data_IF_439599827609
#
_entry.id   IF_439599827609
#
_cell.length_a   1.000
_cell.length_b   1.000
_cell.length_c   1.000
_cell.angle_alpha   90.00
_cell.angle_beta   90.00
_cell.angle_gamma   90.00
#
_symmetry.space_group_name_H-M   'P 1'
#
loop_
_entity.id
_entity.type
_entity.pdbx_description
1 polymer ?
#
# COMPACT_ATOMS: atom_id res chain seq x y z
N UNK A 1 -0.44 2.61 14.04
CA UNK A 1 -2.16 2.17 13.63
C UNK A 1 -1.45 2.24 12.16
N UNK A 2 -2.61 1.03 11.47
CA UNK A 2 -2.85 1.24 9.90
C UNK A 2 -3.66 1.61 9.81
N UNK A 3 -3.93 2.06 8.47
CA UNK A 3 -4.63 3.22 7.74
C UNK A 3 -4.83 2.42 6.09
N UNK A 4 -6.32 2.90 5.68
CA UNK A 4 -6.13 2.56 4.19
C UNK A 4 -6.00 3.55 3.07
N UNK A 5 -5.56 3.93 2.56
CA UNK A 5 -5.81 4.97 1.81
C UNK A 5 -6.61 4.67 0.52
N UNK A 6 -7.35 5.36 0.03
CA UNK A 6 -8.71 5.81 -0.66
C UNK A 6 -8.26 6.76 -1.62
N UNK A 7 -8.86 6.51 -3.10
CA UNK A 7 -8.61 5.31 -3.50
C UNK A 7 -6.88 4.58 -3.22
N UNK A 8 -7.56 2.80 -3.03
CA UNK A 8 -6.41 2.37 -2.77
C UNK A 8 -5.57 1.26 -4.41
N UNK A 9 -4.84 1.53 -4.53
CA UNK A 9 -3.96 1.19 -5.75
C UNK A 9 -4.14 -0.43 -5.85
N UNK A 10 -4.74 -1.24 -6.32
CA UNK A 10 -4.77 -2.64 -6.97
C UNK A 10 -4.10 -3.12 -8.08
N UNK A 11 -3.00 -4.29 -8.15
CA UNK A 11 -2.60 -4.54 -9.43
C UNK A 11 -3.68 -4.98 -10.19
N UNK A 12 -4.01 -5.28 -10.77
CA UNK A 12 -5.30 -5.49 -12.08
C UNK A 12 -4.99 -7.04 -11.80
N UNK A 13 -3.84 -7.89 -11.45
CA UNK A 13 -4.17 -9.54 -11.25
C UNK A 13 -5.32 -9.49 -9.84
N UNK A 14 -5.60 -8.53 -9.11
CA UNK A 14 -5.87 -8.80 -8.23
C UNK A 14 -7.85 -9.28 -8.13
N UNK A 15 -8.19 -10.02 -8.00
CA UNK A 15 -9.93 -10.34 -8.62
C UNK A 15 -10.51 -10.03 -7.30
N UNK A 16 -10.11 -9.97 -6.14
CA UNK A 16 -10.48 -9.24 -4.38
C UNK A 16 -10.95 -7.83 -4.59
N UNK A 17 -12.02 -7.74 -4.11
CA UNK A 17 -12.17 -6.54 -3.39
C UNK A 17 -11.22 -5.88 -2.58
N UNK A 18 -10.68 -4.67 -2.90
CA UNK A 18 -10.38 -3.64 -1.57
C UNK A 18 -10.75 -3.69 -0.11
N UNK A 19 -12.35 -4.20 -0.04
CA UNK A 19 -12.86 -4.46 0.99
C UNK A 19 -12.51 -5.56 1.70
N UNK A 20 -12.63 -6.74 0.70
CA UNK A 20 -12.22 -8.07 1.35
C UNK A 20 -10.70 -8.05 1.62
N UNK A 21 -10.08 -7.78 1.20
CA UNK A 21 -8.77 -7.94 1.24
C UNK A 21 -8.01 -6.96 2.83
N UNK A 22 -8.96 -5.75 3.21
CA UNK A 22 -9.07 -5.22 4.09
C UNK A 22 -9.57 -6.02 5.08
N UNK A 23 -10.30 -6.59 5.22
CA UNK A 23 -11.37 -7.55 6.07
C UNK A 23 -10.66 -8.74 6.47
N UNK A 24 -9.90 -9.48 5.51
CA UNK A 24 -8.90 -10.35 5.72
C UNK A 24 -7.61 -10.24 7.14
N UNK A 25 -6.97 -8.94 5.98
CA UNK A 25 -5.70 -8.08 7.00
C UNK A 25 -6.54 -7.91 8.22
N UNK A 26 -7.24 -7.29 8.67
CA UNK A 26 -8.17 -6.84 9.96
C UNK A 26 -8.11 -8.31 10.77
N UNK A 27 -8.81 -9.42 10.37
CA UNK A 27 -9.51 -10.12 10.63
C UNK A 27 -8.86 -11.45 10.87
N UNK A 28 -7.48 -11.73 10.27
CA UNK A 28 -7.10 -13.02 10.20
C UNK A 28 -6.00 -13.36 10.37
N UNK A 29 -5.48 -14.46 11.08
CA UNK A 29 -3.71 -14.79 11.40
C UNK A 29 -3.44 -14.54 9.81
N UNK A 30 -3.70 -15.16 9.01
CA UNK A 30 -3.34 -15.62 7.85
C UNK A 30 -3.56 -14.03 6.78
N UNK A 31 -3.44 -13.29 6.36
CA UNK A 31 -3.69 -12.15 5.56
C UNK A 31 -4.05 -12.36 4.04
N UNK A 32 -3.55 -13.74 3.64
CA UNK A 32 -3.12 -14.06 2.22
C UNK A 32 -1.84 -13.68 1.71
N UNK A 33 -1.08 -14.43 0.46
CA UNK A 33 -0.31 -14.06 0.03
C UNK A 33 0.18 -12.82 -0.67
N UNK A 34 -0.51 -11.53 -0.06
CA UNK A 34 -0.42 -9.78 -1.18
C UNK A 34 1.38 -8.98 -0.35
N UNK A 35 1.88 -8.35 -1.40
CA UNK A 35 2.55 -7.09 -1.61
C UNK A 35 2.07 -6.21 -0.93
N UNK A 36 2.10 -5.21 0.25
CA UNK A 36 1.48 -3.96 0.66
C UNK A 36 2.76 -2.94 0.22
N UNK A 37 2.04 -1.73 -0.93
CA UNK A 37 2.85 -0.72 -0.59
C UNK A 37 2.45 0.14 0.41
N UNK A 38 3.17 0.35 1.63
CA UNK A 38 2.99 1.27 2.21
C UNK A 38 4.18 2.64 3.09
N UNK A 39 3.51 3.37 3.34
CA UNK A 39 3.99 4.83 3.75
C UNK A 39 4.15 5.14 5.44
N UNK A 40 5.35 4.52 5.95
CA UNK A 40 5.22 4.76 7.38
C UNK A 40 5.42 6.10 7.77
N UNK A 41 4.92 6.55 9.46
CA UNK A 41 5.03 7.81 9.83
C UNK A 41 6.68 8.35 9.33
N UNK A 42 6.55 9.79 9.05
CA UNK A 42 7.73 10.88 8.84
C UNK A 42 9.09 10.26 7.86
N UNK A 43 8.43 9.23 6.41
CA UNK A 43 9.41 8.78 5.81
C UNK A 43 8.47 9.26 4.53
N UNK A 44 9.41 9.48 3.42
CA UNK A 44 8.53 9.93 2.21
C UNK A 44 8.26 8.69 1.08
N UNK A 45 9.70 7.98 1.33
CA UNK A 45 9.60 6.82 0.48
C UNK A 45 8.72 5.73 1.19
N UNK A 46 7.84 5.46 0.35
CA UNK A 46 7.40 4.29 0.10
C UNK A 46 8.26 2.72 -0.03
N UNK A 47 7.49 1.66 0.94
CA UNK A 47 8.23 0.39 1.59
C UNK A 47 7.03 -0.64 0.54
N UNK A 48 7.75 -1.64 -0.03
CA UNK A 48 7.02 -2.78 -0.20
C UNK A 48 7.37 -3.82 1.08
N UNK A 49 5.95 -4.45 1.59
CA UNK A 49 5.78 -5.73 2.81
C UNK A 49 5.08 -6.87 2.50
N UNK A 50 5.55 -7.70 2.66
CA UNK A 50 4.45 -9.25 2.63
C UNK A 50 3.73 -8.50 3.51
N UNK A 51 2.42 -8.79 3.52
CA UNK A 51 1.11 -8.21 4.06
C UNK A 51 1.27 -9.64 5.82
N UNK A 52 2.16 -10.82 5.54
CA UNK A 52 2.10 -11.33 6.65
C UNK A 52 3.22 -10.97 7.42
N UNK A 53 4.52 -9.86 7.20
CA UNK A 53 4.62 -9.60 7.88
C UNK A 53 4.88 -8.07 8.40
N UNK A 54 3.84 -7.64 7.53
CA UNK A 54 3.25 -6.73 8.28
C UNK A 54 2.23 -6.53 9.69
N UNK A 55 1.45 -7.91 8.98
CA UNK A 55 0.57 -8.28 10.42
C UNK A 55 1.00 -8.57 11.66
N UNK A 56 2.74 -8.94 11.36
CA UNK A 56 3.55 -9.08 12.73
C UNK A 56 4.34 -7.97 13.62
N UNK A 57 3.98 -7.00 12.58
CA UNK A 57 4.71 -5.33 13.20
C UNK A 57 3.75 -4.54 13.66
N UNK A 58 2.41 -4.89 13.80
CA UNK A 58 1.23 -4.16 13.92
C UNK A 58 1.48 -3.42 15.21
N UNK A 59 1.98 -3.96 16.35
CA UNK A 59 2.33 -3.27 17.44
C UNK A 59 3.32 -2.04 17.72
N UNK A 60 4.22 -1.66 16.27
CA UNK A 60 5.01 -0.67 16.23
C UNK A 60 3.88 0.38 16.50
N UNK A 61 4.61 1.34 17.51
CA UNK A 61 3.90 2.22 17.50
C UNK A 61 3.30 3.83 16.32
N UNK A 62 4.16 3.57 15.63
CA UNK A 62 4.30 4.12 14.02
C UNK A 62 2.44 4.38 13.05
N UNK A 63 2.30 5.05 12.79
CA UNK A 63 1.19 5.29 12.05
C UNK A 63 1.42 4.26 10.39
N UNK A 64 1.00 3.82 10.04
CA UNK A 64 1.35 3.40 8.44
C UNK A 64 0.11 3.39 7.38
N UNK A 65 0.20 3.93 6.22
CA UNK A 65 -1.02 3.97 5.54
C UNK A 65 -0.74 2.93 4.78
N UNK A 66 -1.40 2.16 3.54
CA UNK A 66 -1.45 0.79 3.03
C UNK A 66 -1.56 1.80 1.80
N UNK A 67 -1.15 1.78 0.83
CA UNK A 67 -1.51 2.81 -0.22
C UNK A 67 -1.72 1.72 -1.61
N UNK A 68 -0.95 0.75 -1.86
CA UNK A 68 -0.51 -0.43 -2.80
C UNK A 68 -0.75 -1.75 -2.29
N UNK A 69 -1.78 -2.70 -3.29
CA UNK A 69 -2.00 -4.22 -2.75
C UNK A 69 -1.72 -4.83 -4.22
N UNK A 70 -0.74 -5.57 -4.37
CA UNK A 70 -0.14 -6.38 -5.43
C UNK A 70 -0.13 -8.35 -4.51
N UNK A 71 -0.06 -9.20 -5.92
CA UNK A 71 -0.15 -10.57 -5.36
C UNK A 71 0.62 -11.19 -5.68
N UNK A 72 2.26 -10.33 -5.92
CA UNK A 72 3.54 -10.74 -5.62
C UNK A 72 4.50 -9.38 -5.50
N UNK A 73 5.75 -9.88 -5.54
CA UNK A 73 7.31 -8.88 -5.15
C UNK A 73 7.36 -8.03 -6.52
N UNK A 74 7.12 -8.41 -7.99
CA UNK A 74 7.60 -8.04 -9.08
C UNK A 74 6.22 -7.68 -9.62
N UNK A 75 4.93 -7.77 -9.24
CA UNK A 75 3.85 -6.93 -9.54
C UNK A 75 4.07 -6.14 -7.92
N UNK A 76 4.37 -5.64 -7.15
CA UNK A 76 4.42 -4.61 -6.49
C UNK A 76 5.34 -3.85 -6.69
N UNK A 77 6.56 -3.67 -7.44
CA UNK A 77 7.28 -3.17 -8.06
C UNK A 77 6.56 -2.58 -9.34
N UNK A 78 5.99 -3.26 -10.22
CA UNK A 78 5.31 -2.55 -11.49
C UNK A 78 4.37 -1.46 -10.52
N UNK A 79 3.39 -1.71 -9.41
CA UNK A 79 2.50 -0.81 -9.62
C UNK A 79 2.95 0.32 -8.42
N UNK A 80 4.17 0.19 -7.98
CA UNK A 80 5.21 1.31 -7.35
C UNK A 80 5.18 1.82 -8.76
N UNK A 81 5.97 1.60 -9.39
CA UNK A 81 6.67 2.68 -10.72
C UNK A 81 5.11 3.12 -10.92
N UNK A 82 4.21 2.31 -11.51
CA UNK A 82 2.56 3.28 -11.61
C UNK A 82 2.37 4.25 -11.00
N UNK A 83 2.12 4.18 -9.29
CA UNK A 83 2.17 5.32 -8.52
C UNK A 83 3.14 6.42 -8.90
N UNK A 84 4.36 6.04 -8.83
CA UNK A 84 5.63 7.07 -8.98
C UNK A 84 5.54 7.69 -10.78
N UNK A 85 4.79 7.62 -11.79
CA UNK A 85 4.62 8.21 -12.84
C UNK A 85 3.29 8.88 -12.48
N UNK A 86 1.72 8.50 -11.84
CA UNK A 86 1.23 9.18 -11.67
C UNK A 86 1.25 10.45 -10.87
N UNK A 87 2.33 10.56 -9.74
CA UNK A 87 2.55 11.55 -9.08
C UNK A 87 2.79 12.13 -10.08
N UNK A 88 4.16 12.05 -10.88
CA UNK A 88 4.91 12.82 -11.81
C UNK A 88 4.17 13.35 -12.44
N UNK A 89 3.16 12.79 -13.74
CA UNK A 89 2.28 12.88 -14.28
C UNK A 89 1.21 14.21 -13.33
N UNK A 90 0.64 14.02 -12.10
CA UNK A 90 -0.20 15.03 -11.89
C UNK A 90 0.84 16.17 -10.96
N UNK A 91 1.94 16.46 -10.43
CA UNK A 91 2.33 17.49 -10.12
C UNK A 91 3.47 18.13 -10.58
N UNK A 92 4.75 17.17 -11.73
CA UNK A 92 5.98 17.91 -11.99
C UNK A 92 6.85 16.93 -11.08
N UNK A 93 6.62 16.15 -10.14
CA UNK A 93 7.47 15.32 -8.80
C UNK A 93 7.42 14.36 -8.52
N UNK A 94 8.32 13.54 -8.60
CA UNK A 94 7.90 11.91 -7.39
C UNK A 94 7.83 12.08 -6.37
N UNK A 95 6.92 12.58 -5.76
CA UNK A 95 6.60 12.84 -3.93
C UNK A 95 5.40 11.78 -4.03
N UNK A 96 5.43 10.39 -4.09
CA UNK A 96 3.68 9.46 -3.96
C UNK A 96 3.02 10.09 -2.07
N UNK A 97 3.88 10.64 -1.67
CA UNK A 97 3.30 10.96 -0.12
C UNK A 97 2.46 12.35 -0.29
N UNK A 98 2.99 13.12 -0.91
CA UNK A 98 2.03 14.65 -1.10
C UNK A 98 1.54 14.54 -1.99
N UNK A 99 1.60 13.30 -3.29
CA UNK A 99 0.35 12.94 -4.43
C UNK A 99 -0.82 12.54 -3.35
N UNK A 100 -0.66 11.29 -2.88
CA UNK A 100 -1.79 10.50 -2.05
C UNK A 100 -2.24 11.52 -1.09
N UNK A 101 -1.72 12.28 -0.50
CA UNK A 101 -2.37 13.57 0.01
C UNK A 101 -3.52 14.52 0.02
N UNK A 102 -3.26 14.91 -1.43
CA UNK A 102 -3.88 15.34 -2.26
C UNK A 102 -5.31 14.86 -2.57
N UNK A 103 -5.25 13.32 -2.38
CA UNK A 103 -6.57 12.65 -2.77
C UNK A 103 -7.43 12.36 -1.72
N UNK A 104 -6.79 12.41 -0.88
CA UNK A 104 -7.47 11.56 0.45
C UNK A 104 -8.66 12.88 1.19
#
# INVERSE_FOLDING_TARGET
MIQWHRPLYVDENIKESPAAIRRRFRFRKYPGDYYFIIIPEGKDMPEIIKALYLKGQIHRSSEIIIAGVAPGKAQAFDLFAKMAQDAYSATGQVNIRAFLKQQS
#
